data_IF_748266244604
#
_entry.id   IF_748266244604
#
_cell.length_a   1.000
_cell.length_b   1.000
_cell.length_c   1.000
_cell.angle_alpha   90.00
_cell.angle_beta   90.00
_cell.angle_gamma   90.00
#
_symmetry.space_group_name_H-M   'P 1'
#
loop_
_entity.id
_entity.type
_entity.pdbx_description
1 polymer ?
#
# COMPACT_ATOMS: atom_id res chain seq x y z
N UNK A 1 11.23 -21.34 35.79
CA UNK A 1 10.60 -21.67 34.17
C UNK A 1 9.26 -20.48 34.77
N UNK A 2 9.26 -19.94 33.09
CA UNK A 2 8.29 -18.93 33.23
C UNK A 2 7.18 -20.00 32.46
N UNK A 3 6.38 -19.54 32.95
CA UNK A 3 5.07 -20.10 32.59
C UNK A 3 4.68 -19.71 30.83
N UNK A 4 4.44 -20.77 30.15
CA UNK A 4 3.92 -20.09 29.20
C UNK A 4 2.42 -19.11 29.31
N UNK A 5 2.68 -17.85 28.58
CA UNK A 5 1.17 -17.10 28.90
C UNK A 5 0.45 -17.83 27.63
N UNK A 6 -0.83 -18.27 28.32
CA UNK A 6 -2.32 -18.56 27.54
C UNK A 6 -2.60 -17.27 26.81
N UNK A 7 -2.94 -17.29 25.79
CA UNK A 7 -3.84 -16.57 25.23
C UNK A 7 -5.04 -16.79 25.40
N UNK A 8 -6.14 -15.69 24.88
CA UNK A 8 -7.63 -15.48 25.04
C UNK A 8 -7.71 -16.30 23.36
N UNK A 9 -8.79 -17.58 23.29
CA UNK A 9 -8.98 -17.83 22.12
C UNK A 9 -9.97 -17.06 21.16
N UNK A 10 -9.53 -16.67 19.92
CA UNK A 10 -10.29 -15.85 19.06
C UNK A 10 -11.04 -16.76 18.06
N UNK A 11 -12.10 -16.49 17.82
CA UNK A 11 -12.59 -17.13 16.83
C UNK A 11 -12.29 -17.23 15.40
N UNK A 12 -11.37 -16.19 14.64
CA UNK A 12 -10.96 -15.19 13.91
C UNK A 12 -9.85 -16.58 13.27
N UNK A 13 -9.95 -17.16 12.18
CA UNK A 13 -8.36 -17.44 11.84
C UNK A 13 -7.52 -16.52 11.47
N UNK A 14 -6.46 -15.95 12.34
CA UNK A 14 -5.55 -15.18 11.93
C UNK A 14 -4.77 -15.14 10.90
N UNK A 15 -4.85 -16.48 10.37
CA UNK A 15 -4.41 -16.70 9.00
C UNK A 15 -4.32 -16.67 7.60
N UNK A 16 -3.43 -16.38 6.81
CA UNK A 16 -3.68 -15.53 5.50
C UNK A 16 -2.56 -16.02 4.69
N UNK A 17 -2.54 -16.41 3.01
CA UNK A 17 -1.37 -16.30 2.25
C UNK A 17 -0.39 -16.13 2.29
N UNK A 18 -0.24 -14.67 2.72
CA UNK A 18 0.62 -13.49 2.98
C UNK A 18 1.40 -13.65 4.73
N UNK A 19 0.38 -14.60 5.52
CA UNK A 19 1.25 -14.89 6.62
C UNK A 19 1.80 -16.07 6.63
N UNK A 20 1.43 -16.66 5.70
CA UNK A 20 2.01 -18.04 5.11
C UNK A 20 3.16 -18.12 4.64
N UNK A 21 3.07 -17.24 3.77
CA UNK A 21 4.83 -17.33 3.01
C UNK A 21 5.79 -16.48 3.72
N UNK A 22 5.39 -15.03 4.77
CA UNK A 22 6.10 -14.82 5.33
C UNK A 22 6.83 -15.84 6.67
N UNK A 23 6.12 -16.69 6.97
CA UNK A 23 6.33 -17.79 7.95
C UNK A 23 7.51 -18.79 7.15
N UNK A 24 6.95 -19.15 6.28
CA UNK A 24 7.65 -20.28 5.43
C UNK A 24 9.13 -19.60 5.07
N UNK A 25 9.01 -17.76 4.77
CA UNK A 25 10.62 -17.54 4.41
C UNK A 25 11.71 -17.15 5.45
N UNK A 26 11.00 -16.65 6.35
CA UNK A 26 11.69 -16.46 7.97
C UNK A 26 10.79 -16.14 9.09
N UNK A 27 10.39 -17.25 10.00
CA UNK A 27 10.04 -17.80 11.29
C UNK A 27 10.32 -16.42 12.27
N UNK A 28 11.46 -15.90 11.95
CA UNK A 28 11.90 -14.51 13.11
C UNK A 28 11.29 -13.15 12.47
N UNK A 29 10.88 -13.30 10.92
CA UNK A 29 10.67 -12.02 10.81
C UNK A 29 8.98 -12.25 11.13
N UNK A 30 8.26 -13.61 11.04
CA UNK A 30 7.02 -13.62 11.03
C UNK A 30 6.96 -13.32 12.78
N UNK A 31 7.43 -14.06 13.30
CA UNK A 31 7.54 -13.69 15.25
C UNK A 31 7.45 -11.71 15.16
N UNK A 32 8.86 -11.02 14.95
CA UNK A 32 8.51 -9.42 14.89
C UNK A 32 7.18 -9.26 14.24
N UNK A 33 7.26 -9.54 13.16
CA UNK A 33 5.56 -9.19 12.60
C UNK A 33 4.21 -8.95 13.44
N UNK A 34 4.29 -10.10 14.21
CA UNK A 34 2.94 -10.62 14.59
C UNK A 34 2.96 -10.64 16.34
N UNK A 35 3.98 -11.07 16.80
CA UNK A 35 4.32 -11.05 18.51
C UNK A 35 5.40 -10.39 19.10
N UNK A 36 5.86 -9.68 18.43
CA UNK A 36 6.73 -8.46 19.26
C UNK A 36 6.46 -8.06 20.13
N UNK A 37 5.20 -7.97 21.34
CA UNK A 37 5.01 -7.98 22.42
C UNK A 37 5.92 -8.99 23.32
N UNK A 38 5.71 -9.96 22.89
CA UNK A 38 6.15 -11.16 23.86
C UNK A 38 7.61 -11.00 23.69
N UNK A 39 8.22 -10.41 23.05
CA UNK A 39 9.84 -10.76 23.15
C UNK A 39 10.60 -9.98 24.08
N UNK A 40 11.14 -10.52 25.18
CA UNK A 40 11.71 -9.92 26.39
C UNK A 40 13.24 -9.34 26.06
N UNK A 41 13.74 -9.83 25.16
CA UNK A 41 14.96 -9.29 24.47
C UNK A 41 15.50 -8.07 24.02
N UNK A 42 14.24 -7.80 22.92
CA UNK A 42 14.25 -6.80 21.84
C UNK A 42 13.16 -5.71 22.55
N UNK A 43 13.21 -4.48 22.53
CA UNK A 43 12.10 -3.20 23.19
C UNK A 43 11.02 -3.34 22.10
N UNK A 44 10.20 -3.62 21.82
CA UNK A 44 8.82 -3.46 20.97
C UNK A 44 8.89 -2.05 20.56
N UNK A 45 9.22 -0.95 21.01
CA UNK A 45 9.30 0.38 20.36
C UNK A 45 10.47 0.37 19.23
N UNK A 46 11.90 -0.53 19.56
CA UNK A 46 13.24 -0.61 18.54
C UNK A 46 12.19 -1.08 17.15
N UNK A 47 11.61 -2.24 17.30
CA UNK A 47 10.95 -3.32 16.28
C UNK A 47 10.09 -2.64 15.76
N UNK A 48 9.68 -2.27 16.61
CA UNK A 48 8.38 -0.92 15.92
C UNK A 48 9.25 0.59 14.91
N UNK A 49 9.95 0.55 15.32
CA UNK A 49 10.61 1.62 14.48
C UNK A 49 11.08 1.18 13.25
N UNK A 50 11.77 -0.28 13.31
CA UNK A 50 12.17 -1.00 11.68
C UNK A 50 10.94 -1.48 10.98
N UNK A 51 9.65 -0.93 11.93
CA UNK A 51 8.36 -1.98 11.00
C UNK A 51 7.90 -0.60 10.02
N UNK A 52 8.14 0.32 10.75
CA UNK A 52 7.71 1.83 10.20
C UNK A 52 8.95 2.08 8.58
N UNK A 53 10.24 1.63 9.01
CA UNK A 53 10.75 1.83 7.74
C UNK A 53 9.98 1.30 5.86
N UNK A 54 9.86 2.30 5.02
CA UNK A 54 9.84 1.60 3.84
C UNK A 54 10.92 1.77 2.91
N UNK A 55 11.05 0.93 1.90
CA UNK A 55 12.00 0.99 0.66
C UNK A 55 11.61 2.08 -0.90
N UNK A 56 12.34 2.69 -1.23
CA UNK A 56 12.13 3.31 -2.15
C UNK A 56 11.30 2.64 -3.03
N UNK A 57 11.07 2.02 -3.70
CA UNK A 57 10.53 0.79 -4.66
C UNK A 57 8.85 0.85 -4.06
N UNK A 58 9.04 0.78 -2.75
CA UNK A 58 7.77 0.31 -2.11
C UNK A 58 7.16 1.68 -2.15
N UNK A 59 7.88 2.65 -1.99
CA UNK A 59 6.99 4.18 -1.59
C UNK A 59 6.62 4.82 -3.13
N UNK A 60 7.35 4.37 -3.88
CA UNK A 60 6.51 4.67 -5.48
C UNK A 60 5.82 4.00 -5.78
N UNK A 61 5.59 2.53 -5.48
CA UNK A 61 3.90 1.90 -5.59
C UNK A 61 3.07 3.01 -4.87
N UNK A 62 3.57 3.05 -3.42
CA UNK A 62 1.89 4.03 -2.71
C UNK A 62 1.86 5.03 -3.23
N UNK A 63 2.82 5.54 -3.48
CA UNK A 63 2.47 7.43 -4.50
C UNK A 63 1.79 7.03 -5.40
N UNK A 64 2.00 6.31 -6.50
CA UNK A 64 0.78 5.85 -7.56
C UNK A 64 -0.37 5.38 -7.50
N UNK A 65 -0.46 4.49 -6.37
CA UNK A 65 -1.80 3.59 -5.61
C UNK A 65 -2.28 5.21 -5.04
N UNK A 66 -2.06 6.15 -4.37
CA UNK A 66 -2.09 7.17 -4.35
C UNK A 66 -3.22 8.00 -4.69
N UNK A 67 -2.25 8.23 -5.85
CA UNK A 67 -2.83 9.22 -7.16
C UNK A 67 -4.26 8.93 -7.97
N UNK A 68 -3.66 7.53 -8.46
CA UNK A 68 -4.97 6.88 -9.05
C UNK A 68 -6.19 6.80 -8.07
N UNK A 69 -6.35 6.20 -6.66
CA UNK A 69 -6.99 6.23 -6.16
C UNK A 69 -7.88 8.13 -6.03
N UNK A 70 -7.45 9.36 -6.08
CA UNK A 70 -7.91 10.48 -6.10
C UNK A 70 -8.09 10.37 -7.11
N UNK A 71 -7.21 9.76 -8.79
CA UNK A 71 -8.07 10.14 -9.71
C UNK A 71 -9.38 9.16 -10.05
N UNK A 72 -9.57 7.88 -9.24
CA UNK A 72 -11.09 7.64 -9.64
C UNK A 72 -11.91 7.77 -8.83
N UNK A 73 -11.52 8.83 -7.75
CA UNK A 73 -12.72 9.36 -6.82
C UNK A 73 -12.78 10.13 -7.55
N UNK A 74 -12.31 11.30 -8.15
CA UNK A 74 -12.71 12.51 -9.00
C UNK A 74 -13.54 11.67 -10.06
N UNK A 75 -13.37 10.90 -10.75
CA UNK A 75 -13.94 10.27 -12.39
C UNK A 75 -15.36 9.96 -11.73
N UNK A 76 -15.30 9.08 -10.44
CA UNK A 76 -16.44 8.79 -9.93
C UNK A 76 -18.20 9.91 -9.69
N UNK A 77 -17.25 11.51 -9.97
CA UNK A 77 -18.19 12.27 -10.10
C UNK A 77 -18.22 13.21 -10.37
N UNK A 78 -17.50 13.19 -11.75
CA UNK A 78 -17.32 13.86 -12.73
C UNK A 78 -16.97 13.54 -13.86
N UNK A 79 -17.10 13.55 -15.31
CA UNK A 79 -16.16 13.08 -16.73
C UNK A 79 -15.68 14.01 -17.00
N UNK A 80 -15.14 14.94 -16.37
CA UNK A 80 -14.84 16.24 -16.89
C UNK A 80 -13.18 15.81 -17.49
N UNK A 81 -12.65 16.14 -18.47
CA UNK A 81 -11.58 15.76 -19.14
C UNK A 81 -10.20 16.73 -17.72
N UNK A 82 -9.35 14.86 -17.97
CA UNK A 82 -8.16 15.04 -17.29
C UNK A 82 -6.85 16.77 -17.59
N UNK A 83 -7.28 17.73 -17.02
CA UNK A 83 -5.73 18.42 -17.08
C UNK A 83 -4.57 18.10 -16.73
N UNK A 84 -3.52 17.25 -17.35
CA UNK A 84 -2.60 16.36 -17.53
C UNK A 84 -1.45 17.36 -16.41
N UNK A 85 -1.54 18.80 -16.77
CA UNK A 85 -0.40 19.54 -15.75
C UNK A 85 -0.91 19.26 -14.23
N UNK A 86 -2.08 20.16 -13.86
CA UNK A 86 -2.72 19.34 -12.83
C UNK A 86 -2.30 17.96 -12.29
N UNK A 87 -2.43 16.99 -12.78
CA UNK A 87 -2.55 16.00 -12.74
C UNK A 87 -1.46 15.42 -11.92
N UNK A 88 -0.04 15.64 -13.20
CA UNK A 88 1.59 15.54 -12.57
C UNK A 88 1.99 15.93 -11.92
N UNK A 89 1.24 17.62 -12.02
CA UNK A 89 1.66 18.35 -10.19
C UNK A 89 1.44 18.14 -9.10
N UNK A 90 0.03 17.28 -9.37
CA UNK A 90 -0.63 16.40 -7.94
C UNK A 90 0.05 15.62 -7.43
N UNK A 91 0.55 14.60 -8.46
CA UNK A 91 1.56 13.42 -8.40
C UNK A 91 2.95 13.96 -7.55
N UNK A 92 3.52 15.15 -8.03
CA UNK A 92 4.62 15.44 -7.53
C UNK A 92 4.53 16.08 -6.03
N UNK A 93 3.51 16.53 -5.73
CA UNK A 93 3.23 16.87 -4.53
C UNK A 93 3.09 15.97 -3.47
N UNK A 94 2.59 14.73 -4.18
CA UNK A 94 2.10 13.41 -3.44
C UNK A 94 3.56 12.99 -2.85
N UNK A 95 4.31 12.84 -3.73
CA UNK A 95 5.55 12.11 -3.82
C UNK A 95 6.64 13.27 -2.49
N UNK A 96 6.28 14.19 -2.91
CA UNK A 96 7.11 15.00 -2.00
C UNK A 96 6.70 15.11 -0.32
N UNK A 97 5.11 14.74 -0.56
CA UNK A 97 4.55 14.69 1.18
C UNK A 97 5.14 13.36 1.54
N UNK A 98 4.87 12.20 0.69
CA UNK A 98 5.35 10.65 1.35
C UNK A 98 6.90 10.67 1.69
N UNK A 99 8.00 11.44 0.50
CA UNK A 99 9.18 11.96 1.36
C UNK A 99 9.22 12.35 2.68
N UNK A 100 8.69 13.64 2.93
CA UNK A 100 8.60 14.09 4.07
C UNK A 100 8.10 13.68 5.13
N UNK A 101 7.18 12.48 5.20
CA UNK A 101 6.37 11.68 6.19
C UNK A 101 6.88 10.64 6.43
N UNK A 102 7.36 10.11 5.07
CA UNK A 102 7.95 8.16 5.70
C UNK A 102 9.31 8.36 6.31
N UNK A 103 9.75 7.15 6.85
CA UNK A 103 11.35 7.07 7.02
C UNK A 103 11.82 6.01 5.97
N UNK A 104 12.69 6.60 5.41
CA UNK A 104 13.21 5.39 4.08
C UNK A 104 14.54 4.66 4.60
N UNK A 105 14.11 2.91 4.51
CA UNK A 105 15.62 2.01 4.84
C UNK A 105 16.80 2.60 4.51
N UNK A 106 16.70 2.75 3.22
CA UNK A 106 17.93 3.59 2.38
C UNK A 106 18.64 4.48 2.76
N UNK A 107 18.10 5.41 4.16
CA UNK A 107 18.67 6.29 4.75
C UNK A 107 18.49 5.75 6.40
N UNK A 108 18.26 5.27 6.57
CA UNK A 108 18.41 4.44 8.29
C UNK A 108 19.40 2.96 8.30
N UNK A 109 19.96 2.96 6.63
CA UNK A 109 21.44 1.54 7.16
C UNK A 109 22.13 2.87 6.54
N UNK A 110 22.24 4.06 5.77
CA UNK A 110 23.01 4.95 5.24
C UNK A 110 23.75 4.93 3.92
N UNK A 111 23.14 4.34 3.45
CA UNK A 111 23.38 3.62 1.92
C UNK A 111 23.18 4.91 0.92
N UNK A 112 22.29 6.39 1.75
CA UNK A 112 22.13 7.74 1.48
C UNK A 112 21.31 8.24 2.63
N UNK A 113 22.20 9.79 2.10
CA UNK A 113 21.68 10.90 3.35
C UNK A 113 20.20 11.11 3.50
N UNK A 114 19.58 11.31 2.78
CA UNK A 114 18.76 11.59 2.48
C UNK A 114 17.22 11.50 1.16
N UNK A 115 16.50 10.85 0.68
CA UNK A 115 15.71 10.90 -0.30
C UNK A 115 15.25 12.16 -0.98
N UNK A 116 15.65 12.28 -2.37
CA UNK A 116 15.03 13.51 -2.89
C UNK A 116 13.86 13.13 -3.97
N UNK A 117 12.94 14.07 -4.14
CA UNK A 117 12.23 13.81 -4.88
C UNK A 117 12.13 13.50 -6.24
N UNK A 118 13.49 13.59 -7.26
CA UNK A 118 14.30 13.51 -8.61
C UNK A 118 14.52 11.95 -8.23
N UNK A 119 14.63 11.25 -7.25
CA UNK A 119 14.75 9.73 -6.93
C UNK A 119 13.80 9.70 -7.31
N UNK A 120 12.82 9.55 -6.70
CA UNK A 120 11.34 8.60 -6.50
C UNK A 120 10.55 8.91 -7.69
N UNK A 121 9.82 10.05 -7.72
CA UNK A 121 9.32 11.23 -8.83
C UNK A 121 9.41 10.78 -10.16
N UNK A 122 10.57 10.47 -11.36
CA UNK A 122 10.53 9.92 -12.32
C UNK A 122 10.04 8.71 -12.93
N UNK A 123 10.62 7.96 -11.81
CA UNK A 123 9.67 6.63 -11.67
C UNK A 123 7.93 6.05 -11.36
N UNK A 124 7.59 7.19 -10.65
CA UNK A 124 5.77 7.80 -10.58
C UNK A 124 5.33 8.03 -11.67
N UNK A 125 6.01 8.89 -11.70
CA UNK A 125 5.80 9.43 -13.65
C UNK A 125 5.43 8.96 -14.64
N UNK A 126 6.43 8.03 -14.88
CA UNK A 126 6.39 6.88 -15.87
C UNK A 126 5.34 6.03 -16.15
N UNK A 127 5.23 5.85 -14.37
CA UNK A 127 3.84 4.47 -14.23
C UNK A 127 2.78 5.35 -14.72
N UNK A 128 2.56 6.50 -13.94
CA UNK A 128 1.07 7.20 -14.17
C UNK A 128 0.88 7.49 -16.18
N UNK A 129 1.62 8.15 -16.63
CA UNK A 129 1.88 8.09 -18.09
C UNK A 129 1.63 6.70 -18.47
N UNK A 130 2.28 5.49 -18.04
CA UNK A 130 1.64 4.40 -18.88
C UNK A 130 0.40 4.06 -18.60
N UNK A 131 -0.07 4.09 -17.07
CA UNK A 131 -1.72 4.17 -17.23
C UNK A 131 -2.65 4.73 -18.04
N UNK A 132 -1.87 6.36 -18.39
CA UNK A 132 -2.91 7.05 -19.08
C UNK A 132 -3.31 7.11 -20.14
N UNK A 133 -1.92 6.39 -21.02
CA UNK A 133 -2.22 5.80 -22.44
C UNK A 133 -2.52 4.43 -22.93
N UNK A 134 -3.23 3.35 -21.51
CA UNK A 134 -3.27 2.73 -21.55
C UNK A 134 -4.79 2.48 -21.95
N UNK A 135 -5.16 1.01 -22.97
CA UNK A 135 -6.37 0.92 -23.56
C UNK A 135 -7.42 0.81 -22.41
N UNK A 136 -6.73 0.01 -21.14
CA UNK A 136 -7.96 0.02 -20.11
C UNK A 136 -7.92 1.40 -19.34
N UNK A 137 -7.43 1.77 -19.75
CA UNK A 137 -7.92 3.59 -18.91
C UNK A 137 -9.06 4.04 -19.90
N UNK A 138 -8.56 4.04 -21.07
CA UNK A 138 -9.39 4.73 -22.17
C UNK A 138 -10.75 4.16 -21.85
N UNK A 139 -10.91 2.71 -21.64
CA UNK A 139 -12.67 1.97 -21.35
C UNK A 139 -12.87 2.29 -20.15
N UNK A 140 -12.08 2.58 -19.00
CA UNK A 140 -12.29 2.97 -18.00
C UNK A 140 -13.33 4.45 -18.09
N UNK A 141 -12.76 5.50 -18.74
CA UNK A 141 -13.59 6.71 -18.72
C UNK A 141 -14.46 6.93 -19.62
N UNK A 142 -14.28 6.27 -20.95
CA UNK A 142 -15.82 6.18 -21.79
C UNK A 142 -16.75 5.36 -21.64
N UNK A 143 -16.17 4.12 -21.04
CA UNK A 143 -17.33 2.91 -20.69
C UNK A 143 -17.57 2.47 -19.32
N UNK A 144 -17.00 2.76 -18.54
CA UNK A 144 -16.99 2.06 -17.16
C UNK A 144 -17.48 2.82 -16.49
N UNK A 145 -17.11 4.66 -16.67
CA UNK A 145 -17.74 5.68 -15.63
C UNK A 145 -19.23 5.87 -15.65
N UNK A 146 -19.74 5.94 -17.02
CA UNK A 146 -21.03 5.45 -17.30
C UNK A 146 -22.27 4.66 -17.07
N UNK A 147 -21.19 3.27 -16.72
CA UNK A 147 -22.43 2.37 -17.16
C UNK A 147 -22.16 1.77 -15.62
N UNK A 148 -21.22 2.15 -14.31
CA UNK A 148 -21.14 1.44 -13.17
C UNK A 148 -22.08 1.80 -12.18
N UNK A 149 -23.02 0.79 -11.72
CA UNK A 149 -23.91 1.50 -10.49
C UNK A 149 -22.70 1.27 -9.76
N UNK A 150 -21.74 0.64 -9.45
CA UNK A 150 -20.92 0.52 -7.83
C UNK A 150 -19.55 0.80 -8.17
N UNK A 151 -18.62 1.94 -7.43
CA UNK A 151 -17.58 1.73 -7.36
C UNK A 151 -16.86 1.42 -6.06
N UNK A 152 -16.27 0.75 -6.28
CA UNK A 152 -15.73 0.48 -5.04
C UNK A 152 -13.62 0.76 -5.38
N UNK A 153 -13.57 1.79 -4.76
CA UNK A 153 -11.93 2.16 -4.42
C UNK A 153 -11.08 1.94 -3.61
N UNK A 154 -10.16 0.96 -3.23
CA UNK A 154 -9.51 1.05 -2.39
C UNK A 154 -10.49 0.97 -0.80
N UNK A 155 -11.32 -0.52 -1.11
CA UNK A 155 -11.90 -0.56 0.02
C UNK A 155 -10.91 -0.41 1.14
N UNK A 156 -11.75 0.31 2.49
CA UNK A 156 -10.64 0.18 3.81
C UNK A 156 -10.86 -1.49 4.08
N UNK A 157 -9.68 -1.67 4.50
CA UNK A 157 -9.47 -3.07 5.34
C UNK A 157 -9.87 -3.20 6.34
N UNK A 158 -10.99 -3.41 7.09
CA UNK A 158 -12.15 -3.67 8.10
C UNK A 158 -11.81 -5.02 8.16
N UNK A 159 -11.39 -5.54 9.22
CA UNK A 159 -10.72 -6.92 9.58
C UNK A 159 -12.38 -8.00 9.46
N UNK A 160 -13.57 -7.57 8.99
CA UNK A 160 -14.62 -8.11 8.92
C UNK A 160 -14.88 -8.59 7.62
N UNK A 161 -14.96 -7.64 6.76
CA UNK A 161 -15.03 -7.07 5.61
C UNK A 161 -14.28 -7.88 4.57
N UNK A 162 -13.05 -7.95 4.74
CA UNK A 162 -11.72 -8.74 4.06
C UNK A 162 -12.28 -10.47 3.52
N UNK A 163 -12.89 -10.38 4.43
CA UNK A 163 -13.57 -12.10 3.98
C UNK A 163 -14.32 -12.13 3.36
N UNK A 164 -15.80 -11.34 3.00
CA UNK A 164 -16.30 -11.17 2.04
C UNK A 164 -16.04 -10.33 0.87
N UNK A 165 -14.99 -9.64 1.01
CA UNK A 165 -14.07 -8.99 -0.59
C UNK A 165 -13.81 -10.04 -1.35
N UNK A 166 -12.89 -10.98 -0.60
CA UNK A 166 -12.30 -12.14 -0.99
C UNK A 166 -13.24 -13.37 -1.40
N UNK A 167 -14.22 -13.39 -1.35
CA UNK A 167 -15.50 -14.43 -1.69
C UNK A 167 -16.20 -13.27 -3.10
N UNK A 168 -16.27 -12.09 -2.87
CA UNK A 168 -17.44 -11.23 -3.98
C UNK A 168 -15.88 -11.29 -5.24
N UNK A 169 -15.12 -11.18 -5.45
CA UNK A 169 -14.04 -11.20 -6.14
C UNK A 169 -12.99 -11.95 -6.60
N UNK A 170 -13.35 -13.65 -7.01
CA UNK A 170 -12.49 -14.38 -6.73
C UNK A 170 -11.31 -14.31 -8.20
N UNK A 171 -12.36 -13.77 -8.80
CA UNK A 171 -11.08 -13.37 -10.58
C UNK A 171 -11.04 -12.00 -10.85
N UNK A 172 -10.47 -10.90 -9.65
CA UNK A 172 -10.03 -10.20 -9.93
C UNK A 172 -8.07 -10.32 -9.52
N UNK A 173 -7.69 -11.51 -9.57
CA UNK A 173 -6.53 -12.06 -9.74
C UNK A 173 -6.15 -13.09 -10.34
N UNK A 174 -6.40 -12.57 -12.11
CA UNK A 174 -5.69 -12.90 -13.13
C UNK A 174 -5.01 -11.83 -13.49
#
# INVERSE_FOLDING_TARGET
>A
MAGVKKFDFTPILGWSSSRYDLFSICKRRYFYQYYTKYDQEVPTRRINQFRELVSIPLEIGGVVHKVIEVLLTRLKRTSREIDEKKFFDFARRTAENHIRTKKFEEVAYGDIDRVEVDVLYPKVRESLENLLASDRFDWLVNEAVGNCDQWIIDPPVKSVAGQQIFQAFPDLWI
#
